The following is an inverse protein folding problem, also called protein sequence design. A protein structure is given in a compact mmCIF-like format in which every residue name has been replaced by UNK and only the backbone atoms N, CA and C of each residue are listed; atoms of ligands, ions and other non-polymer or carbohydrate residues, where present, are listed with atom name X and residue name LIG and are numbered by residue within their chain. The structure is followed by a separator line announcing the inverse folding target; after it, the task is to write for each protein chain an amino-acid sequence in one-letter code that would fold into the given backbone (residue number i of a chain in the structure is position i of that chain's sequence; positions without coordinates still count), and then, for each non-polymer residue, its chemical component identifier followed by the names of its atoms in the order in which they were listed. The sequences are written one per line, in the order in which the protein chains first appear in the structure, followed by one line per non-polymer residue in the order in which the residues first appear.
data_IF_244451388213
#
_entry.id   IF_244451388213
#
_cell.length_a   1.000
_cell.length_b   1.000
_cell.length_c   1.000
_cell.angle_alpha   90.00
_cell.angle_beta   90.00
_cell.angle_gamma   90.00
#
_symmetry.space_group_name_H-M   'P 1'
#
loop_
_entity.id
_entity.type
_entity.pdbx_description
1 polymer ?
#
# COMPACT_ATOMS: atom_id res chain seq x y z
N UNK A 1 -1.89 14.15 9.18
CA UNK A 1 -0.69 13.33 8.56
C UNK A 1 -0.67 13.94 7.21
N UNK A 2 0.97 14.43 7.19
CA UNK A 2 1.02 14.20 5.55
C UNK A 2 2.00 13.21 4.74
N UNK A 3 1.10 12.85 3.88
CA UNK A 3 1.21 11.64 2.70
C UNK A 3 1.30 11.77 1.61
N UNK A 4 1.90 10.67 0.40
CA UNK A 4 1.88 11.47 -0.86
C UNK A 4 0.39 10.31 -1.52
N UNK A 5 0.09 10.77 -2.95
CA UNK A 5 -0.98 9.70 -3.08
C UNK A 5 -1.27 8.28 -3.25
N UNK A 6 -0.54 7.21 -3.79
CA UNK A 6 -0.41 6.05 -3.26
C UNK A 6 -0.41 5.59 -1.74
N UNK A 7 -0.19 6.46 -0.43
CA UNK A 7 -0.35 6.18 0.74
C UNK A 7 -1.63 6.49 1.38
N UNK A 8 -2.02 7.47 0.00
CA UNK A 8 -3.87 7.87 0.63
C UNK A 8 -4.48 6.58 -0.04
N UNK A 9 -4.29 5.63 -1.34
CA UNK A 9 -5.00 4.74 -1.88
C UNK A 9 -4.49 3.67 -0.67
N UNK A 10 -3.43 3.74 -0.18
CA UNK A 10 -3.16 2.64 1.24
C UNK A 10 -4.19 2.94 2.48
N UNK A 11 -4.90 3.91 2.35
CA UNK A 11 -5.55 3.72 3.53
C UNK A 11 -6.84 3.61 3.50
N UNK A 12 -7.53 3.64 1.99
CA UNK A 12 -8.53 3.22 1.33
C UNK A 12 -8.67 1.68 1.56
N UNK A 13 -7.41 0.72 0.74
CA UNK A 13 -7.37 -0.25 1.17
C UNK A 13 -7.40 -0.85 2.16
N UNK A 14 -6.93 -0.38 3.57
CA UNK A 14 -6.97 -0.88 4.81
C UNK A 14 -8.33 -0.73 5.42
N UNK A 15 -9.14 0.35 5.06
CA UNK A 15 -10.37 0.77 5.13
C UNK A 15 -10.90 -0.40 4.83
N UNK A 16 -11.05 -0.98 4.05
CA UNK A 16 -11.93 -2.74 3.22
C UNK A 16 -11.86 -3.72 4.25
N UNK A 17 -10.56 -3.71 4.66
CA UNK A 17 -9.66 -4.95 5.63
C UNK A 17 -10.67 -4.37 7.32
N UNK A 18 -10.04 -3.48 8.00
CA UNK A 18 -10.91 -2.95 9.29
C UNK A 18 -11.87 -2.03 9.63
N UNK A 19 -12.76 -1.66 8.34
CA UNK A 19 -14.41 -1.45 8.38
C UNK A 19 -15.21 -1.97 7.79
N UNK A 20 -14.71 -3.33 6.98
CA UNK A 20 -15.53 -4.19 6.70
C UNK A 20 -16.20 -4.73 6.81
N UNK A 21 -16.58 -6.11 7.23
CA UNK A 21 -17.71 -6.97 7.81
C UNK A 21 -18.03 -6.83 9.21
N UNK A 22 -16.39 -6.73 9.73
CA UNK A 22 -16.23 -6.67 11.41
C UNK A 22 -15.31 -5.18 11.64
N UNK A 23 -15.46 -4.20 11.97
CA UNK A 23 -15.14 -2.73 12.63
C UNK A 23 -14.42 -3.26 13.60
N UNK A 24 -13.27 -2.89 13.15
CA UNK A 24 -11.85 -2.84 14.01
C UNK A 24 -11.98 -1.19 15.19
N UNK A 25 -12.64 -1.43 16.21
CA UNK A 25 -12.76 -0.12 16.97
C UNK A 25 -11.53 0.83 17.51
N UNK A 26 -10.21 0.40 17.70
CA UNK A 26 -9.13 0.77 17.60
C UNK A 26 -8.66 1.41 16.19
N UNK A 27 -8.75 1.03 14.53
CA UNK A 27 -8.47 0.98 13.80
C UNK A 27 -9.47 2.83 13.56
N UNK A 28 -10.87 2.65 13.35
CA UNK A 28 -11.76 3.42 13.22
C UNK A 28 -12.01 4.58 13.96
N UNK A 29 -11.57 4.48 15.59
CA UNK A 29 -11.17 5.61 16.16
C UNK A 29 -10.50 6.77 15.61
N UNK A 30 -8.71 6.26 15.05
CA UNK A 30 -7.63 6.44 14.80
C UNK A 30 -8.50 7.25 13.39
N UNK A 31 -8.90 6.44 12.30
CA UNK A 31 -9.51 6.56 11.16
C UNK A 31 -10.38 7.95 10.79
N UNK A 32 -11.31 8.10 11.95
CA UNK A 32 -11.99 9.15 12.32
C UNK A 32 -11.72 10.12 12.70
N UNK A 33 -10.29 10.68 13.65
CA UNK A 33 -9.86 11.00 14.26
C UNK A 33 -8.43 12.13 13.23
N UNK A 34 -8.72 11.18 12.17
CA UNK A 34 -7.41 11.74 11.17
C UNK A 34 -7.24 12.84 9.99
N UNK A 35 -7.19 14.00 10.19
CA UNK A 35 -6.98 14.67 9.01
C UNK A 35 -5.83 14.02 7.79
N UNK A 36 -6.11 14.02 6.61
CA UNK A 36 -5.35 13.82 5.56
C UNK A 36 -4.91 14.74 4.66
N UNK A 37 -3.90 15.03 4.91
CA UNK A 37 -3.03 15.84 4.18
C UNK A 37 -2.34 15.42 3.23
N UNK A 38 -2.28 15.72 1.74
CA UNK A 38 -1.26 14.88 0.97
C UNK A 38 -0.57 15.58 -0.19
N UNK A 39 0.47 15.40 -0.47
CA UNK A 39 1.54 15.74 -1.59
C UNK A 39 1.66 14.92 -2.61
N UNK A 40 0.83 15.74 -3.94
CA UNK A 40 1.56 15.52 -4.87
C UNK A 40 2.50 14.67 -5.20
N UNK A 41 3.03 14.02 -6.31
CA UNK A 41 4.66 13.44 -6.60
C UNK A 41 4.60 14.01 -7.86
N UNK A 42 5.79 15.13 -7.60
CA UNK A 42 6.78 15.88 -8.85
C UNK A 42 7.82 14.93 -9.46
N UNK A 43 8.94 14.42 -8.89
CA UNK A 43 9.69 13.62 -8.72
C UNK A 43 8.93 11.88 -8.70
N UNK A 44 9.19 11.39 -9.44
CA UNK A 44 8.78 9.82 -9.64
C UNK A 44 10.24 9.07 -9.14
N UNK A 45 10.41 8.68 -7.75
CA UNK A 45 10.84 7.36 -7.71
C UNK A 45 11.34 6.18 -8.97
N UNK A 46 12.33 5.44 -9.20
CA UNK A 46 13.19 4.60 -10.12
C UNK A 46 12.38 3.17 -9.85
N UNK A 47 11.81 3.09 -8.39
CA UNK A 47 10.75 1.93 -8.45
C UNK A 47 9.57 2.46 -8.35
N UNK A 48 8.91 3.74 -8.69
CA UNK A 48 8.02 3.45 -8.63
C UNK A 48 7.21 2.94 -9.98
N UNK A 49 5.59 2.65 -9.44
CA UNK A 49 5.07 1.92 -10.79
C UNK A 49 3.29 2.68 -10.55
N UNK A 50 2.83 3.51 -9.30
CA UNK A 50 1.87 3.65 -8.95
C UNK A 50 0.33 4.37 -10.02
N UNK A 51 1.12 4.79 -11.36
CA UNK A 51 -0.16 4.61 -12.10
C UNK A 51 0.10 3.99 -12.67
N UNK A 52 0.41 2.88 -13.29
CA UNK A 52 -0.68 1.00 -13.19
C UNK A 52 -1.18 1.19 -12.29
N UNK A 53 -1.60 1.37 -11.36
CA UNK A 53 -2.96 1.26 -10.44
C UNK A 53 -3.41 2.40 -10.28
N UNK A 54 -3.47 3.47 -11.16
CA UNK A 54 -4.16 4.67 -10.46
C UNK A 54 -4.48 5.28 -9.56
N UNK A 55 -3.02 5.15 -8.63
CA UNK A 55 -3.14 5.58 -7.47
C UNK A 55 -2.09 6.61 -7.04
N UNK A 56 -1.75 7.28 -7.99
CA UNK A 56 -0.44 8.58 -8.11
C UNK A 56 -0.54 8.50 -9.59
N UNK A 57 0.21 9.63 -9.71
CA UNK A 57 0.80 10.61 -8.86
C UNK A 57 -0.05 12.27 -8.21
N UNK A 58 -1.50 11.92 -8.48
CA UNK A 58 -1.91 12.70 -8.48
C UNK A 58 -3.34 12.50 -7.78
N UNK A 59 -4.26 13.03 -7.11
CA UNK A 59 -5.11 12.05 -6.28
C UNK A 59 -6.65 13.34 -7.00
N UNK A 60 -7.92 12.71 -6.74
CA UNK A 60 -8.91 13.59 -7.03
C UNK A 60 -9.47 13.74 -5.88
N UNK A 61 -9.72 13.02 -4.65
CA UNK A 61 -10.83 12.35 -3.68
C UNK A 61 -9.90 11.92 -2.94
N UNK A 62 -10.36 11.90 -1.75
CA UNK A 62 -9.78 11.14 -0.74
C UNK A 62 -9.13 11.33 0.41
N UNK A 63 -9.17 13.09 0.32
CA UNK A 63 -7.81 13.50 1.26
C UNK A 63 -9.06 14.85 1.75
N UNK A 64 -8.16 15.22 3.17
CA UNK A 64 -9.02 16.81 3.22
C UNK A 64 -8.23 18.15 2.70
N UNK A 65 -6.88 18.30 2.27
CA UNK A 65 -6.07 18.85 1.97
C UNK A 65 -5.40 18.38 1.17
N UNK A 66 -4.75 18.86 -0.30
CA UNK A 66 -3.86 18.40 -0.80
C UNK A 66 -2.69 19.49 -1.68
N UNK A 67 -1.93 19.16 -1.49
CA UNK A 67 -0.60 19.98 -1.56
C UNK A 67 -0.24 20.03 -3.07
N UNK A 68 0.13 20.82 -3.57
CA UNK A 68 0.94 20.52 -4.93
C UNK A 68 2.45 21.67 -5.05
N UNK A 69 3.38 21.42 -5.26
CA UNK A 69 4.24 22.52 -5.10
C UNK A 69 4.62 23.12 -6.76
N UNK A 70 4.23 24.05 -7.23
CA UNK A 70 4.46 25.00 -7.54
C UNK A 70 5.94 25.73 -8.17
N UNK A 71 6.45 25.47 -7.27
CA UNK A 71 7.96 25.82 -7.29
C UNK A 71 8.46 27.23 -6.29
N UNK A 72 7.45 28.38 -6.32
CA UNK A 72 7.62 29.66 -5.68
C UNK A 72 6.57 29.20 -4.80
N UNK A 73 5.75 28.54 -4.90
CA UNK A 73 4.80 28.61 -3.91
C UNK A 73 3.54 27.14 -4.02
N UNK A 74 2.99 26.89 -2.45
CA UNK A 74 2.27 25.50 -3.13
C UNK A 74 0.69 25.41 -3.32
N UNK A 75 -0.16 25.16 -4.13
CA UNK A 75 -1.68 25.28 -4.66
C UNK A 75 -2.22 24.13 -3.22
N UNK A 76 -2.93 24.63 -2.62
CA UNK A 76 -3.48 23.45 -1.86
C UNK A 76 -4.92 23.63 -2.16
N UNK A 77 -5.73 22.19 -2.38
CA UNK A 77 -6.87 22.19 -2.97
C UNK A 77 -7.80 21.22 -1.29
N UNK A 78 -8.73 21.85 -1.26
CA UNK A 78 -9.59 21.45 -0.10
C UNK A 78 -10.52 20.47 -0.32
N UNK A 79 -10.35 18.81 0.24
CA UNK A 79 -11.11 17.61 0.08
C UNK A 79 -12.41 17.89 0.77
N UNK A 80 -12.50 18.20 2.13
CA UNK A 80 -13.38 18.02 2.82
C UNK A 80 -14.15 19.51 3.77
N UNK A 81 -14.32 18.97 5.00
CA UNK A 81 -15.00 20.40 6.22
C UNK A 81 -13.84 20.65 6.67
N UNK A 82 -13.43 19.55 7.17
CA UNK A 82 -12.41 19.87 8.58
C UNK A 82 -11.24 20.91 7.37
N UNK A 83 -10.61 19.97 5.79
CA UNK A 83 -9.69 20.78 5.36
C UNK A 83 -10.06 22.19 5.05
N UNK A 84 -11.17 22.68 5.04
CA UNK A 84 -12.04 24.11 4.78
C UNK A 84 -11.94 24.78 5.99
N UNK A 85 -12.24 24.30 6.99
CA UNK A 85 -11.50 25.09 8.16
C UNK A 85 -10.08 25.48 8.32
N UNK A 86 -9.76 24.61 8.21
CA UNK A 86 -8.05 25.18 8.22
C UNK A 86 -7.27 26.05 7.22
N UNK A 87 -8.06 25.85 6.06
CA UNK A 87 -7.70 26.69 5.07
C UNK A 87 -8.01 28.47 5.52
N UNK A 88 -9.37 28.10 6.19
CA UNK A 88 -10.09 29.39 6.79
C UNK A 88 -9.19 30.22 7.36
N UNK A 89 -8.58 29.44 8.66
CA UNK A 89 -8.31 30.21 9.89
C UNK A 89 -6.65 29.97 9.58
N UNK A 90 -6.05 29.60 8.55
CA UNK A 90 -4.70 29.70 7.68
C UNK A 90 -4.49 31.11 6.95
N UNK A 91 -5.65 32.05 6.70
CA UNK A 91 -5.66 32.84 5.84
C UNK A 91 -5.15 32.91 4.60
N UNK A 92 -4.93 32.05 3.95
CA UNK A 92 -4.49 31.63 2.59
C UNK A 92 -5.05 32.37 1.10
N UNK A 93 -3.51 33.28 0.76
CA UNK A 93 -4.41 34.03 -1.05
C UNK A 93 -5.25 32.56 -1.45
N UNK A 94 -6.18 33.23 -2.40
CA UNK A 94 -7.27 32.70 -3.54
C UNK A 94 -6.21 31.94 -4.68
N UNK A 95 -6.38 30.75 -4.75
CA UNK A 95 -5.40 30.54 -6.14
C UNK A 95 -6.23 31.01 -7.66
N UNK A 96 -5.20 30.81 -8.43
CA UNK A 96 -5.29 31.85 -9.64
C UNK A 96 -5.89 30.51 -10.82
N UNK A 97 -6.77 30.32 -11.99
CA UNK A 97 -6.53 29.94 -13.01
C UNK A 97 -5.33 29.23 -13.39
N UNK A 98 -3.71 30.09 -13.28
CA UNK A 98 -2.94 29.80 -14.04
C UNK A 98 -2.16 28.82 -13.39
N UNK A 99 -2.42 28.62 -11.09
CA UNK A 99 -1.68 27.48 -10.64
C UNK A 99 -2.25 26.39 -10.83
N UNK A 100 -3.67 26.33 -11.24
CA UNK A 100 -4.31 24.81 -11.68
C UNK A 100 -3.61 24.49 -13.23
N UNK A 101 -3.47 25.16 -14.08
CA UNK A 101 -3.02 25.11 -15.44
C UNK A 101 -1.29 24.38 -14.79
N UNK A 102 -0.85 25.28 -14.23
CA UNK A 102 1.12 24.43 -13.62
C UNK A 102 1.14 23.28 -12.93
N UNK A 103 -0.22 23.39 -12.36
CA UNK A 103 -0.77 21.96 -11.50
C UNK A 103 -0.64 20.94 -12.79
N UNK A 104 -1.31 21.02 -13.39
CA UNK A 104 -1.89 19.95 -14.64
C UNK A 104 -0.27 19.79 -15.64
N UNK A 105 0.30 20.30 -15.81
CA UNK A 105 1.12 20.56 -16.57
C UNK A 105 2.69 19.57 -16.03
N UNK A 106 2.75 19.89 -14.50
CA UNK A 106 4.09 19.47 -13.94
C UNK A 106 2.84 17.82 -13.76
N UNK A 107 1.95 17.91 -13.21
CA UNK A 107 1.39 16.19 -13.45
C UNK A 107 1.29 15.23 -14.72
N UNK A 108 1.55 16.01 -15.65
CA UNK A 108 1.97 15.29 -17.14
C UNK A 108 3.47 15.06 -16.97
N UNK A 109 4.18 15.93 -16.90
CA UNK A 109 5.32 15.64 -16.57
C UNK A 109 6.03 14.57 -15.73
N UNK A 110 5.15 14.25 -14.81
CA UNK A 110 5.77 13.52 -13.48
C UNK A 110 4.84 12.05 -14.60
N UNK A 111 3.97 11.93 -14.72
CA UNK A 111 3.22 10.89 -15.40
C UNK A 111 4.33 10.42 -16.77
N UNK A 112 4.80 11.41 -17.24
CA UNK A 112 5.78 10.69 -17.92
C UNK A 112 7.11 10.06 -17.48
N UNK A 113 7.21 10.21 -16.11
CA UNK A 113 8.76 9.91 -15.87
C UNK A 113 8.89 8.35 -15.15
N UNK A 114 7.49 8.05 -15.25
CA UNK A 114 7.54 6.42 -14.88
C UNK A 114 7.99 5.81 -15.37
N UNK A 115 9.37 4.98 -14.76
CA UNK A 115 9.90 3.75 -15.88
C UNK A 115 9.23 2.34 -15.22
N UNK A 116 8.67 2.08 -14.32
CA UNK A 116 8.23 0.63 -14.30
C UNK A 116 6.97 1.19 -14.26
N UNK A 117 5.91 -0.35 -15.59
CA UNK A 117 4.58 -0.25 -15.28
C UNK A 117 4.01 -1.78 -14.96
N UNK A 118 3.56 -2.18 -14.76
CA UNK A 118 2.29 -3.07 -14.28
C UNK A 118 1.41 -2.98 -15.73
N UNK A 119 0.92 -4.21 -16.83
CA UNK A 119 -0.22 -4.63 -17.33
C UNK A 119 -1.49 -4.82 -16.02
N UNK A 120 -2.38 -4.55 -15.98
CA UNK A 120 -3.30 -4.45 -14.63
C UNK A 120 -4.65 -5.27 -15.81
N UNK A 121 -4.58 -5.29 -16.86
CA UNK A 121 -5.77 -6.03 -17.46
C UNK A 121 -5.69 -7.76 -17.15
N UNK A 122 -6.89 -8.78 -16.70
CA UNK A 122 -7.17 -9.56 -16.17
C UNK A 122 -5.59 -10.16 -15.25
N UNK A 123 -5.06 -9.37 -14.92
CA UNK A 123 -3.97 -9.60 -13.96
C UNK A 123 -4.12 -10.70 -12.90
N UNK A 124 -5.45 -10.42 -11.93
CA UNK A 124 -6.07 -11.43 -11.03
C UNK A 124 -6.04 -12.75 -11.47
N UNK A 125 -6.54 -12.92 -12.53
CA UNK A 125 -7.06 -14.61 -13.45
C UNK A 125 -5.48 -15.16 -13.96
N UNK A 126 -4.92 -13.68 -14.20
CA UNK A 126 -3.50 -14.55 -14.54
C UNK A 126 -2.74 -15.26 -13.63
N UNK A 127 -2.99 -14.30 -12.40
CA UNK A 127 -1.45 -14.99 -11.40
C UNK A 127 -2.53 -16.23 -10.54
N UNK A 128 -3.74 -16.49 -10.53
CA UNK A 128 -4.50 -17.73 -10.06
C UNK A 128 -4.52 -18.82 -10.88
N UNK A 129 -3.80 -18.89 -12.73
CA UNK A 129 -4.09 -19.66 -13.42
C UNK A 129 -2.25 -20.06 -13.04
N UNK A 130 -1.71 -19.38 -12.65
CA UNK A 130 -0.56 -19.71 -12.23
C UNK A 130 0.43 -20.04 -10.90
N UNK A 131 -0.25 -20.70 -9.79
CA UNK A 131 0.18 -21.01 -8.86
C UNK A 131 1.11 -21.86 -8.97
N UNK A 132 1.85 -22.84 -9.68
CA UNK A 132 2.70 -23.67 -9.94
C UNK A 132 3.48 -23.34 -10.96
N UNK A 133 3.82 -22.23 -11.39
CA UNK A 133 4.66 -21.27 -12.47
C UNK A 133 6.15 -21.23 -11.70
N UNK A 134 7.51 -21.76 -12.21
CA UNK A 134 8.65 -21.90 -12.02
C UNK A 134 9.34 -21.03 -10.79
N UNK A 135 8.84 -19.43 -11.46
CA UNK A 135 9.53 -18.02 -10.93
C UNK A 135 9.09 -18.87 -9.42
N UNK A 136 8.52 -19.32 -8.62
CA UNK A 136 7.90 -19.48 -7.37
C UNK A 136 8.88 -20.21 -7.41
N UNK A 137 9.71 -21.45 -7.48
CA UNK A 137 11.12 -21.93 -7.60
C UNK A 137 12.18 -21.46 -6.71
N UNK A 138 12.00 -20.61 -8.14
CA UNK A 138 13.51 -19.06 -8.19
C UNK A 138 13.49 -18.57 -7.25
N UNK A 139 12.56 -17.71 -6.62
CA UNK A 139 12.27 -17.05 -5.78
C UNK A 139 12.23 -17.70 -4.35
N UNK A 140 12.01 -18.93 -4.33
CA UNK A 140 12.33 -19.85 -3.07
C UNK A 140 13.47 -20.11 -2.55
N UNK A 141 14.51 -19.98 -3.60
CA UNK A 141 15.92 -19.38 -3.28
C UNK A 141 16.30 -18.39 -3.12
N UNK A 142 15.78 -17.41 -3.62
CA UNK A 142 16.16 -16.20 -3.64
C UNK A 142 16.13 -15.13 -1.82
N UNK A 143 14.30 -15.24 -1.75
CA UNK A 143 13.99 -14.54 -0.46
C UNK A 143 14.22 -15.18 0.45
N UNK A 144 14.45 -13.78 1.26
CA UNK A 144 15.41 -14.16 3.02
C UNK A 144 14.14 -14.33 4.15
N UNK A 145 12.63 -14.13 3.66
CA UNK A 145 12.16 -14.13 4.67
C UNK A 145 12.12 -12.96 6.09
N UNK A 146 12.70 -11.85 5.65
CA UNK A 146 12.83 -10.60 6.12
C UNK A 146 11.75 -9.93 6.59
N UNK A 147 10.69 -10.12 6.25
CA UNK A 147 9.34 -9.48 5.74
C UNK A 147 9.00 -8.11 5.68
N UNK A 148 10.55 -7.52 5.15
CA UNK A 148 11.14 -5.70 4.61
C UNK A 148 9.58 -5.70 3.66
N UNK A 149 8.92 -6.61 2.78
CA UNK A 149 8.02 -6.20 1.60
C UNK A 149 6.80 -5.94 2.09
N UNK A 150 6.91 -6.94 3.77
CA UNK A 150 5.59 -6.60 4.49
C UNK A 150 5.16 -5.04 5.21
N UNK A 151 6.45 -4.65 5.81
CA UNK A 151 6.59 -3.73 6.56
C UNK A 151 7.28 -2.17 5.86
N UNK A 152 7.36 -2.03 4.94
CA UNK A 152 7.30 -1.15 4.14
C UNK A 152 5.73 -0.81 2.97
N UNK A 153 5.03 -1.60 2.91
CA UNK A 153 4.10 -2.11 2.37
C UNK A 153 2.57 -1.06 2.83
N UNK A 154 2.11 -0.13 2.46
CA UNK A 154 1.21 0.90 3.25
C UNK A 154 -0.13 0.04 3.07
N UNK A 155 -0.41 -1.12 2.97
CA UNK A 155 -1.40 -1.63 2.83
C UNK A 155 -1.17 -3.34 3.51
N UNK A 156 0.15 -3.87 3.89
CA UNK A 156 -0.22 -4.38 4.73
C UNK A 156 -0.72 -4.71 6.16
N UNK A 157 -1.16 -5.40 6.33
CA UNK A 157 -2.27 -5.40 7.77
C UNK A 157 -2.22 -6.85 8.81
N UNK A 158 -1.64 -7.43 8.19
CA UNK A 158 -1.39 -8.83 8.91
C UNK A 158 -0.40 -8.21 10.68
N UNK A 159 -1.14 -8.62 11.66
CA UNK A 159 -0.95 -8.93 12.93
C UNK A 159 -0.81 -9.93 13.89
N UNK A 160 -0.82 -10.33 14.65
CA UNK A 160 -0.54 -11.48 15.71
C UNK A 160 -1.11 -10.74 17.24
N UNK A 161 -1.84 -11.48 17.65
CA UNK A 161 -2.51 -11.25 19.37
C UNK A 161 -1.57 -11.96 20.40
N UNK A 162 -0.62 -11.11 21.43
CA UNK A 162 -0.13 -11.80 22.09
C UNK A 162 -0.77 -11.46 23.45
N UNK A 163 -1.31 -12.44 24.51
CA UNK A 163 -1.65 -13.13 25.33
C UNK A 163 -0.64 -13.31 26.23
N UNK A 164 -0.21 -12.53 27.29
CA UNK A 164 0.45 -12.73 28.92
C UNK A 164 -0.44 -12.46 30.11
N UNK A 165 -0.12 -13.73 30.89
CA UNK A 165 -0.73 -13.52 32.05
C UNK A 165 0.22 -13.47 33.14
N UNK A 166 -0.10 -12.83 34.53
CA UNK A 166 1.14 -12.70 35.13
C UNK A 166 1.24 -13.36 36.04
N UNK A 167 2.40 -14.03 36.59
CA UNK A 167 2.73 -15.83 37.06
C UNK A 167 1.40 -15.97 38.08
N UNK A 168 1.07 -15.07 38.91
CA UNK A 168 -0.29 -15.11 39.74
C UNK A 168 -1.24 -15.51 38.90
N UNK A 169 -1.88 -15.36 38.00
CA UNK A 169 -2.66 -15.28 36.98
C UNK A 169 -3.96 -14.31 37.81
N UNK A 170 -3.25 -13.43 38.34
CA UNK A 170 -4.90 -12.37 38.86
C UNK A 170 -4.58 -11.36 37.73
N UNK A 171 -4.00 -10.93 36.90
CA UNK A 171 -3.78 -10.19 35.91
C UNK A 171 -3.25 -10.67 34.45
N UNK A 172 -3.52 -9.99 33.55
CA UNK A 172 -3.16 -10.29 31.95
C UNK A 172 -3.45 -9.05 31.10
N UNK A 173 -2.25 -8.95 30.11
CA UNK A 173 -2.09 -8.27 29.02
C UNK A 173 -2.16 -8.38 28.07
N UNK A 174 -3.02 -8.41 26.82
CA UNK A 174 -3.40 -8.69 25.45
C UNK A 174 -2.84 -7.22 24.67
N UNK A 175 -1.68 -7.95 23.67
CA UNK A 175 -1.55 -6.62 22.44
C UNK A 175 -1.82 -7.08 20.88
N UNK A 176 -1.48 -6.35 20.17
CA UNK A 176 -1.54 -6.64 18.78
C UNK A 176 0.53 -5.92 18.28
N UNK A 177 0.67 -6.98 17.72
CA UNK A 177 1.76 -7.05 16.86
C UNK A 177 1.81 -7.16 15.68
N UNK A 178 2.52 -5.90 14.89
CA UNK A 178 2.82 -6.60 13.45
C UNK A 178 3.23 -7.47 12.99
N UNK A 179 2.41 -8.14 11.67
CA UNK A 179 2.99 -9.71 11.50
C UNK A 179 3.15 -9.86 9.99
N UNK A 180 3.94 -10.36 9.35
CA UNK A 180 4.22 -10.65 8.05
C UNK A 180 3.82 -11.83 7.38
N UNK A 181 3.53 -12.62 6.51
CA UNK A 181 3.24 -13.26 5.67
C UNK A 181 4.58 -14.21 5.31
N UNK A 182 5.31 -13.38 5.17
CA UNK A 182 7.04 -13.90 4.82
C UNK A 182 7.61 -14.60 5.98
N UNK A 183 7.21 -14.41 6.81
CA UNK A 183 7.50 -15.31 8.40
C UNK A 183 7.19 -16.67 8.18
N UNK A 184 7.91 -17.60 9.04
CA UNK A 184 7.58 -19.09 8.97
C UNK A 184 6.22 -19.45 9.97
N UNK A 185 6.23 -18.90 11.00
CA UNK A 185 5.61 -19.01 11.96
C UNK A 185 3.92 -18.24 11.30
N UNK A 186 4.21 -17.77 10.46
CA UNK A 186 2.52 -16.62 10.07
C UNK A 186 1.54 -18.09 9.63
N UNK A 187 1.93 -18.82 9.13
CA UNK A 187 1.36 -19.94 8.66
C UNK A 187 1.41 -21.10 9.60
N UNK A 188 2.31 -21.55 10.71
CA UNK A 188 2.37 -22.11 11.23
C UNK A 188 0.57 -22.63 12.36
N UNK A 189 0.44 -24.00 11.82
CA UNK A 189 -0.79 -24.30 12.97
C UNK A 189 -0.48 -25.43 13.64
N UNK A 190 -1.04 -25.70 14.92
CA UNK A 190 -1.35 -26.84 16.03
C UNK A 190 -0.26 -27.94 15.57
N UNK A 191 0.76 -28.59 16.43
CA UNK A 191 1.33 -29.80 16.16
C UNK A 191 2.47 -29.26 14.71
N UNK A 192 2.87 -28.01 15.00
CA UNK A 192 4.22 -28.06 13.61
C UNK A 192 3.79 -28.12 12.47
N UNK A 193 2.36 -27.92 12.30
CA UNK A 193 1.97 -27.98 10.67
C UNK A 193 1.96 -26.54 9.90
N UNK A 194 2.44 -26.78 8.80
CA UNK A 194 2.82 -25.26 8.48
C UNK A 194 2.47 -25.43 6.58
N UNK A 195 1.29 -24.98 5.84
CA UNK A 195 0.48 -24.90 4.87
C UNK A 195 1.76 -23.97 4.24
N UNK A 196 2.69 -23.25 4.48
CA UNK A 196 3.46 -22.46 3.13
C UNK A 196 4.84 -22.59 4.11
N UNK A 197 5.55 -23.64 4.28
CA UNK A 197 6.67 -23.99 4.39
C UNK A 197 7.95 -22.70 3.73
N UNK A 198 7.82 -23.51 2.47
CA UNK A 198 8.20 -23.07 0.99
C UNK A 198 8.37 -21.38 1.14
N UNK A 199 9.58 -20.50 0.68
CA UNK A 199 9.98 -19.56 0.69
C UNK A 199 8.90 -18.73 -0.15
N UNK A 200 9.06 -19.61 -1.07
CA UNK A 200 8.60 -19.21 -3.05
C UNK A 200 7.13 -19.16 -2.57
N UNK A 201 6.20 -20.17 -1.55
CA UNK A 201 4.94 -20.48 -1.24
C UNK A 201 4.65 -19.05 -0.81
N UNK A 202 4.98 -18.68 -0.06
CA UNK A 202 4.86 -17.34 1.09
C UNK A 202 5.52 -16.02 0.07
N UNK A 203 5.60 -16.21 -0.62
CA UNK A 203 6.24 -14.58 -1.77
C UNK A 203 4.70 -14.79 -2.89
N UNK A 204 4.50 -15.96 -3.29
CA UNK A 204 3.35 -16.12 -4.23
C UNK A 204 1.94 -15.50 -3.25
N UNK A 205 2.09 -16.06 -1.70
CA UNK A 205 0.99 -15.67 -1.29
C UNK A 205 0.90 -14.13 -0.91
N UNK A 206 1.99 -13.40 -1.13
CA UNK A 206 2.04 -12.07 -0.83
C UNK A 206 1.35 -11.98 -2.14
N UNK A 207 2.09 -11.70 -3.07
CA UNK A 207 2.18 -11.29 -4.56
C UNK A 207 0.50 -11.44 -4.57
N UNK A 208 -0.11 -12.45 -4.61
CA UNK A 208 -1.25 -12.81 -4.67
C UNK A 208 -2.13 -12.11 -3.97
N UNK A 209 -2.03 -11.89 -2.82
CA UNK A 209 -3.07 -10.26 -1.76
C UNK A 209 -2.68 -9.33 -2.86
N UNK A 210 -1.56 -9.01 -3.08
CA UNK A 210 -1.51 -7.66 -3.82
C UNK A 210 -2.30 -7.57 -5.00
N UNK A 211 -2.19 -8.36 -5.96
CA UNK A 211 -2.02 -8.64 -7.89
C UNK A 211 -3.80 -9.48 -7.71
N UNK A 212 -4.18 -9.79 -7.03
CA UNK A 212 -5.46 -10.60 -7.32
C UNK A 212 -6.06 -10.69 -6.34
N UNK A 213 -6.09 -11.32 -4.48
CA UNK A 213 -7.42 -11.47 -3.53
C UNK A 213 -7.71 -10.63 -3.51
N UNK A 214 -7.05 -8.96 -3.12
CA UNK A 214 -7.63 -7.76 -3.16
C UNK A 214 -8.67 -7.19 -3.88
N UNK A 215 -7.95 -7.51 -5.13
CA UNK A 215 -8.79 -7.35 -6.38
C UNK A 215 -10.15 -8.06 -6.64
N UNK A 216 -10.30 -9.22 -6.65
CA UNK A 216 -11.57 -10.01 -6.24
C UNK A 216 -12.37 -9.89 -5.03
N UNK A 217 -12.49 -9.68 -3.87
CA UNK A 217 -12.43 -9.79 -2.87
C UNK A 217 -13.67 -7.99 -2.98
N UNK A 218 -12.70 -7.05 -3.14
CA UNK A 218 -13.28 -5.68 -2.84
C UNK A 218 -13.14 -4.66 -4.60
N UNK A 219 -12.66 -5.27 -5.06
CA UNK A 219 -12.75 -4.60 -6.68
C UNK A 219 -11.57 -3.49 -6.90
N UNK A 220 -10.41 -3.82 -5.54
CA UNK A 220 -9.56 -3.02 -5.70
C UNK A 220 -8.22 -3.62 -5.63
N UNK A 221 -6.77 -3.17 -6.36
CA UNK A 221 -5.63 -4.19 -6.04
C UNK A 221 -5.16 -3.29 -4.81
N UNK A 222 -4.54 -4.57 -4.55
CA UNK A 222 -4.07 -4.73 -2.55
C UNK A 222 -2.33 -3.88 -2.94
N UNK A 223 -1.71 -3.77 -4.67
CA UNK A 223 -0.96 -2.89 -4.41
C UNK A 223 -1.28 -1.80 -4.83
N UNK A 224 -0.51 -0.62 -4.59
CA UNK A 224 -0.48 0.98 -4.93
C UNK A 224 0.66 1.32 -5.32
N UNK A 225 1.30 0.32 -6.04
CA UNK A 225 2.49 0.65 -7.07
C UNK A 225 3.27 1.64 -6.12
N UNK A 226 3.79 1.50 -5.11
CA UNK A 226 4.57 2.44 -4.42
C UNK A 226 6.01 2.62 -4.65
N UNK A 227 6.37 0.94 -5.13
CA UNK A 227 7.44 0.74 -5.22
C UNK A 227 8.45 0.40 -4.17
N UNK A 228 8.10 0.82 -2.62
CA UNK A 228 8.62 0.42 -1.16
C UNK A 228 9.73 -0.83 -1.03
N UNK A 229 8.64 -2.05 -1.20
CA UNK A 229 8.62 -3.40 -1.60
C UNK A 229 9.85 -3.81 -2.25
N UNK A 230 10.43 -3.11 -3.62
CA UNK A 230 11.49 -3.26 -4.81
C UNK A 230 12.27 -2.30 -3.95
N UNK A 231 12.24 -1.26 -3.48
CA UNK A 231 13.42 -0.42 -3.23
C UNK A 231 14.20 -1.21 -2.03
N UNK A 232 13.36 -1.72 -0.91
CA UNK A 232 14.14 -1.83 0.39
C UNK A 232 13.99 -3.77 0.50
N UNK A 233 14.10 -4.34 -0.82
CA UNK A 233 14.69 -5.57 -0.70
C UNK A 233 15.91 -6.24 -0.86
N UNK A 234 16.96 -6.70 0.13
CA UNK A 234 17.84 -6.80 0.25
C UNK A 234 18.69 -7.83 -0.75
N UNK A 235 17.76 -8.23 -1.36
CA UNK A 235 18.51 -9.52 -2.30
C UNK A 235 17.37 -8.96 -3.96
N UNK A 236 16.87 -7.85 -4.08
CA UNK A 236 16.26 -7.26 -5.38
C UNK A 236 15.41 -7.94 -5.87
N UNK A 237 14.15 -7.89 -5.53
CA UNK A 237 13.12 -9.20 -6.04
C UNK A 237 11.69 -7.80 -6.20
N UNK A 238 11.56 -7.85 -7.29
CA UNK A 238 10.43 -7.09 -7.88
C UNK A 238 9.22 -7.43 -8.60
N UNK A 239 8.34 -7.10 -7.78
CA UNK A 239 7.15 -7.12 -8.01
C UNK A 239 6.72 -6.86 -9.16
N UNK A 240 6.90 -6.09 -10.19
CA UNK A 240 6.63 -5.51 -11.84
C UNK A 240 7.30 -6.40 -12.21
N UNK A 241 8.45 -7.02 -11.89
CA UNK A 241 9.10 -8.34 -12.96
C UNK A 241 8.10 -9.52 -13.03
N UNK A 242 8.12 -10.42 -11.73
CA UNK A 242 6.82 -11.04 -11.20
C UNK A 242 6.14 -11.27 -12.14
N UNK A 243 5.50 -10.03 -11.78
CA UNK A 243 4.50 -10.14 -12.64
C UNK A 243 4.00 -9.99 -13.98
N UNK A 244 5.08 -9.50 -14.74
CA UNK A 244 6.08 -9.59 -16.07
C UNK A 244 5.81 -10.90 -16.51
N UNK A 245 6.90 -11.98 -15.82
CA UNK A 245 6.73 -13.31 -15.79
C UNK A 245 5.97 -13.82 -15.93
N UNK A 246 5.25 -13.74 -14.67
CA UNK A 246 3.93 -14.63 -14.45
C UNK A 246 2.62 -14.50 -16.09
N UNK A 247 3.08 -13.79 -16.13
CA UNK A 247 1.94 -13.04 -17.61
C UNK A 247 2.69 -13.65 -18.56
N UNK A 248 4.06 -14.31 -18.68
CA UNK A 248 4.03 -14.69 -20.09
C UNK A 248 4.95 -13.62 -20.96
N UNK A 249 5.70 -12.43 -20.45
CA UNK A 249 6.38 -11.14 -20.96
C UNK A 249 7.82 -10.83 -20.72
#
# INVERSE_FOLDING_TARGET
MGIHPCDVHGILVLDKYFLGTYTDPYYFRRRENTIIAALTCQEIGDKCFCESFGTGPDLKENYDLLFSDLGDHYLVEVGSNAGKQIVQAANLAQATHDDFIKKDERMKRAKSNFKRKVKTENLPEIMLNNLIHDIWIELDKKELSCGNCSLACPTCFCFSIHDVVDLPLERGRRWREWDSCQLLEYAEVSMGGNFRKPRGARCRHWMNCKLCYVKLRHGMFGCVGCGRCIRDCPVGIDITEVARRVRGE
#
